data_IF_728698178975
#
_entry.id   IF_728698178975
#
_cell.length_a   1.000
_cell.length_b   1.000
_cell.length_c   1.000
_cell.angle_alpha   90.00
_cell.angle_beta   90.00
_cell.angle_gamma   90.00
#
_symmetry.space_group_name_H-M   'P 1'
#
loop_
_entity.id
_entity.type
_entity.pdbx_description
1 polymer ?
#
# COMPACT_ATOMS: atom_id res chain seq x y z
N UNK A 1 -10.74 -9.60 13.42
CA UNK A 1 -12.14 -10.64 13.02
C UNK A 1 -12.68 -10.39 14.86
N UNK A 2 -12.08 -10.57 15.46
CA UNK A 2 -12.55 -10.80 17.04
C UNK A 2 -14.31 -10.21 17.30
N UNK A 3 -13.86 -8.95 17.30
CA UNK A 3 -14.98 -8.04 17.44
C UNK A 3 -15.86 -8.10 16.59
N UNK A 4 -16.05 -8.17 15.30
CA UNK A 4 -16.48 -8.24 14.21
C UNK A 4 -17.87 -9.43 14.48
N UNK A 5 -17.18 -11.20 14.79
CA UNK A 5 -17.50 -11.96 15.25
C UNK A 5 -18.62 -11.54 16.37
N UNK A 6 -18.12 -10.69 18.02
CA UNK A 6 -19.16 -11.02 18.68
C UNK A 6 -19.95 -9.82 18.49
N UNK A 7 -19.89 -8.83 17.46
CA UNK A 7 -21.28 -7.67 17.07
C UNK A 7 -21.95 -8.32 16.21
N UNK A 8 -21.96 -10.03 15.12
CA UNK A 8 -22.51 -10.38 14.29
C UNK A 8 -23.39 -11.21 15.24
N UNK A 9 -22.45 -11.82 16.74
CA UNK A 9 -23.43 -12.60 17.30
C UNK A 9 -24.76 -11.76 18.14
N UNK A 10 -24.19 -10.88 18.55
CA UNK A 10 -24.77 -9.70 19.20
C UNK A 10 -26.10 -9.02 18.21
N UNK A 11 -26.34 -9.10 16.89
CA UNK A 11 -27.27 -8.89 16.03
C UNK A 11 -28.24 -10.29 16.46
N UNK A 12 -27.65 -11.27 16.14
CA UNK A 12 -28.28 -12.81 16.20
C UNK A 12 -29.13 -12.89 14.68
N UNK A 13 -29.95 -14.12 15.26
CA UNK A 13 -30.96 -14.30 13.95
C UNK A 13 -31.75 -13.42 13.68
N UNK A 14 -32.49 -12.46 14.45
CA UNK A 14 -33.43 -11.64 14.92
C UNK A 14 -32.87 -10.53 13.68
N UNK A 15 -33.59 -9.52 12.58
CA UNK A 15 -33.37 -8.57 11.86
C UNK A 15 -34.06 -7.29 12.85
N UNK A 16 -32.56 -6.70 12.93
CA UNK A 16 -32.22 -4.62 13.25
C UNK A 16 -32.51 -4.11 13.00
N UNK A 17 -32.77 -3.04 12.86
CA UNK A 17 -33.33 -1.97 12.23
C UNK A 17 -31.94 -1.45 11.37
N UNK A 18 -31.75 -1.08 10.09
CA UNK A 18 -30.49 0.20 9.99
C UNK A 18 -30.76 1.46 9.47
N UNK A 19 -29.95 1.95 10.21
CA UNK A 19 -30.30 4.03 9.23
C UNK A 19 -30.20 3.88 7.56
N UNK A 20 -30.83 5.21 6.70
CA UNK A 20 -30.20 4.80 5.63
C UNK A 20 -28.36 4.73 4.80
N UNK A 21 -27.90 5.23 6.17
CA UNK A 21 -27.30 4.72 5.56
C UNK A 21 -26.06 3.35 6.47
N UNK A 22 -27.21 2.31 6.26
CA UNK A 22 -26.94 0.88 6.63
C UNK A 22 -25.98 0.47 8.00
N UNK A 23 -26.11 1.59 9.23
CA UNK A 23 -25.47 1.26 10.46
C UNK A 23 -26.89 1.19 11.44
N UNK A 24 -26.53 0.88 12.13
CA UNK A 24 -27.10 0.39 13.34
C UNK A 24 -28.16 1.87 13.94
N UNK A 25 -29.39 1.89 14.43
CA UNK A 25 -30.07 2.87 14.89
C UNK A 25 -29.45 3.21 15.80
N UNK A 26 -29.67 4.57 16.23
CA UNK A 26 -28.84 4.72 17.71
C UNK A 26 -29.69 4.43 19.13
N UNK A 27 -30.85 3.92 18.87
CA UNK A 27 -31.36 3.34 20.02
C UNK A 27 -30.75 1.60 20.24
N UNK A 28 -29.79 0.97 19.29
CA UNK A 28 -29.27 0.08 19.72
C UNK A 28 -27.71 0.16 19.95
N UNK A 29 -27.24 1.39 19.80
CA UNK A 29 -25.75 1.09 19.57
C UNK A 29 -25.22 1.13 21.07
N UNK A 30 -25.69 1.70 21.71
CA UNK A 30 -25.46 1.54 23.69
C UNK A 30 -25.27 0.00 23.52
N UNK A 31 -26.07 -0.86 23.21
CA UNK A 31 -26.19 -2.48 23.66
C UNK A 31 -25.24 -2.71 23.15
N UNK A 32 -24.83 -2.79 21.69
CA UNK A 32 -23.89 -2.50 20.70
C UNK A 32 -22.72 -2.62 21.34
N UNK A 33 -22.37 -1.42 21.90
CA UNK A 33 -20.75 -0.91 22.69
C UNK A 33 -21.23 -1.57 23.91
N UNK A 34 -22.10 -1.87 24.45
CA UNK A 34 -21.88 -2.48 25.87
C UNK A 34 -21.11 -4.44 25.28
N UNK A 35 -22.21 -4.92 24.31
CA UNK A 35 -21.28 -5.91 23.77
C UNK A 35 -20.11 -6.47 23.23
N UNK A 36 -19.48 -4.86 22.63
CA UNK A 36 -18.23 -5.28 22.47
C UNK A 36 -16.95 -5.30 23.61
N UNK A 37 -17.65 -4.23 24.39
CA UNK A 37 -16.98 -3.25 26.02
C UNK A 37 -16.74 -1.58 25.46
N UNK A 38 -17.15 -1.16 24.68
CA UNK A 38 -16.74 0.07 24.00
C UNK A 38 -17.88 0.70 24.71
N UNK A 39 -17.08 1.86 25.48
CA UNK A 39 -17.67 3.31 25.99
C UNK A 39 -18.59 4.03 24.51
N UNK A 40 -19.96 4.33 24.76
CA UNK A 40 -20.92 5.06 23.93
C UNK A 40 -21.10 6.25 24.43
N UNK A 41 -21.07 7.41 23.94
CA UNK A 41 -20.79 8.86 24.71
C UNK A 41 -22.54 9.47 24.68
N UNK A 42 -22.86 9.61 25.35
CA UNK A 42 -24.33 10.13 25.35
C UNK A 42 -25.03 11.20 24.63
N UNK A 43 -23.93 11.57 24.09
CA UNK A 43 -24.35 12.66 22.39
C UNK A 43 -23.32 12.10 21.34
N UNK A 44 -24.69 11.14 20.66
CA UNK A 44 -24.30 10.38 19.32
C UNK A 44 -25.14 11.02 18.69
N UNK A 45 -24.40 11.64 16.89
CA UNK A 45 -25.61 11.69 15.80
C UNK A 45 -25.54 10.17 15.41
N UNK A 46 -24.63 9.65 14.84
CA UNK A 46 -24.75 8.26 14.06
C UNK A 46 -23.82 7.16 14.69
N UNK A 47 -23.63 5.71 14.83
CA UNK A 47 -22.89 4.81 14.89
C UNK A 47 -21.79 5.05 14.46
N UNK A 48 -21.47 5.34 13.37
CA UNK A 48 -20.26 5.56 12.09
C UNK A 48 -19.07 6.81 12.63
N UNK A 49 -19.79 7.62 13.77
CA UNK A 49 -18.70 8.31 14.67
C UNK A 49 -18.02 7.77 15.78
N UNK A 50 -18.27 6.57 16.36
CA UNK A 50 -17.76 5.55 16.88
C UNK A 50 -16.83 4.70 15.76
N UNK A 51 -15.58 4.83 15.70
CA UNK A 51 -14.41 3.95 15.13
C UNK A 51 -14.50 2.63 16.17
N UNK A 52 -14.51 2.61 17.21
CA UNK A 52 -14.70 1.34 18.11
C UNK A 52 -15.78 0.68 17.84
N UNK A 53 -16.58 0.93 17.24
CA UNK A 53 -18.18 0.07 16.77
C UNK A 53 -17.92 0.23 15.28
N UNK A 54 -17.64 1.24 14.33
CA UNK A 54 -18.00 1.65 12.89
C UNK A 54 -17.07 0.47 11.80
N UNK A 55 -15.91 0.02 12.83
CA UNK A 55 -14.58 -0.71 12.61
C UNK A 55 -15.04 -1.95 12.09
N UNK A 56 -15.84 -2.85 13.41
CA UNK A 56 -16.11 -4.18 13.56
C UNK A 56 -17.32 -4.36 12.67
N UNK A 57 -17.78 -3.34 12.24
CA UNK A 57 -19.63 -3.32 12.01
C UNK A 57 -18.80 -3.46 10.05
N UNK A 58 -18.05 -2.50 9.82
CA UNK A 58 -17.82 -2.90 8.47
C UNK A 58 -16.97 -4.00 7.95
N UNK A 59 -16.00 -4.44 8.72
CA UNK A 59 -15.41 -5.51 8.93
C UNK A 59 -16.35 -7.06 8.87
N UNK A 60 -17.23 -6.73 9.87
CA UNK A 60 -18.35 -8.05 9.88
C UNK A 60 -19.48 -7.97 8.72
N UNK A 61 -19.81 -7.08 8.23
CA UNK A 61 -20.06 -6.68 7.03
C UNK A 61 -19.58 -7.03 5.54
N UNK A 62 -18.31 -7.06 5.38
CA UNK A 62 -17.56 -6.95 4.22
C UNK A 62 -16.66 -8.62 4.34
N UNK A 63 -16.66 -8.89 5.54
CA UNK A 63 -16.47 -10.35 5.75
C UNK A 63 -17.45 -11.67 6.00
N UNK A 64 -18.57 -11.04 5.41
CA UNK A 64 -20.23 -11.84 5.28
C UNK A 64 -20.52 -12.49 6.51
N UNK A 65 -20.31 -11.80 7.84
CA UNK A 65 -20.68 -12.61 8.92
C UNK A 65 -21.86 -11.42 9.42
N UNK A 66 -22.39 -10.17 8.62
CA UNK A 66 -23.18 -9.20 8.76
C UNK A 66 -24.09 -9.84 7.45
N UNK A 67 -25.39 -9.65 6.93
CA UNK A 67 -25.98 -9.18 5.83
C UNK A 67 -26.55 -7.98 6.04
N UNK A 68 -26.73 -6.85 5.21
CA UNK A 68 -27.35 -5.62 5.75
C UNK A 68 -28.34 -4.93 4.38
N UNK A 69 -29.36 -5.13 4.54
CA UNK A 69 -30.29 -4.50 3.41
C UNK A 69 -30.93 -3.25 3.84
N UNK A 70 -32.20 -2.72 3.29
CA UNK A 70 -32.76 -1.86 2.89
C UNK A 70 -33.60 -1.43 4.54
N UNK A 71 -34.07 -3.33 5.02
CA UNK A 71 -34.61 -3.16 5.91
C UNK A 71 -34.21 -3.33 7.50
N UNK A 72 -32.83 -3.66 7.27
CA UNK A 72 -32.11 -4.02 8.66
C UNK A 72 -30.50 -4.82 8.52
N UNK A 73 -30.03 -5.32 9.37
CA UNK A 73 -29.13 -6.16 9.77
C UNK A 73 -29.62 -7.83 10.00
N UNK A 74 -29.29 -8.72 9.71
CA UNK A 74 -29.22 -10.33 10.00
C UNK A 74 -27.96 -10.74 10.36
N UNK A 75 -27.63 -11.84 10.81
CA UNK A 75 -26.31 -12.46 10.54
C UNK A 75 -26.19 -12.94 9.01
N UNK A 76 -25.02 -13.29 8.54
CA UNK A 76 -24.72 -13.43 6.98
C UNK A 76 -24.43 -14.90 7.58
N UNK A 77 -24.34 -15.59 6.61
CA UNK A 77 -24.13 -16.83 5.90
C UNK A 77 -22.41 -17.30 6.28
N UNK A 78 -21.44 -16.46 6.88
CA UNK A 78 -20.34 -16.48 7.01
C UNK A 78 -20.04 -17.08 8.36
N UNK A 79 -20.85 -16.32 9.15
CA UNK A 79 -21.19 -16.69 10.59
C UNK A 79 -21.56 -17.72 11.05
N UNK A 80 -22.44 -18.63 10.43
CA UNK A 80 -22.76 -20.26 10.70
C UNK A 80 -21.63 -20.99 10.44
N UNK A 81 -20.71 -20.76 9.51
CA UNK A 81 -19.34 -21.45 9.59
C UNK A 81 -18.27 -21.11 9.65
N UNK A 82 -18.37 -20.57 11.23
CA UNK A 82 -17.43 -19.78 12.24
C UNK A 82 -16.95 -21.03 12.71
N UNK A 83 -15.46 -21.02 13.43
CA UNK A 83 -14.34 -20.53 12.79
C UNK A 83 -14.24 -21.27 11.31
N UNK A 84 -14.06 -20.30 10.54
CA UNK A 84 -13.89 -21.11 8.74
C UNK A 84 -12.36 -21.73 8.67
N UNK A 85 -11.79 -21.91 7.42
CA UNK A 85 -10.81 -22.20 7.24
C UNK A 85 -9.94 -20.87 7.23
N UNK A 86 -8.52 -21.41 7.70
CA UNK A 86 -7.78 -19.95 7.33
C UNK A 86 -7.82 -19.26 5.55
N UNK A 87 -7.94 -19.64 4.59
CA UNK A 87 -8.14 -19.23 3.48
C UNK A 87 -9.22 -18.20 3.52
N UNK A 88 -10.11 -18.24 3.65
CA UNK A 88 -11.56 -17.86 4.05
C UNK A 88 -11.48 -16.96 5.13
N UNK A 89 -10.69 -17.22 6.11
CA UNK A 89 -10.32 -16.05 7.13
C UNK A 89 -9.78 -15.00 6.91
N UNK A 90 -8.83 -15.34 5.92
CA UNK A 90 -7.34 -14.52 5.55
C UNK A 90 -8.39 -13.34 4.15
N UNK A 91 -8.95 -14.26 3.18
CA UNK A 91 -10.12 -13.59 2.37
C UNK A 91 -11.27 -12.19 3.00
N UNK A 92 -11.71 -12.89 4.14
CA UNK A 92 -12.72 -11.88 4.67
C UNK A 92 -11.90 -11.20 6.01
N UNK A 93 -10.69 -11.12 5.87
CA UNK A 93 -9.61 -10.11 7.05
C UNK A 93 -9.24 -8.82 6.04
N UNK A 94 -8.84 -9.53 4.56
CA UNK A 94 -8.20 -8.54 3.66
C UNK A 94 -9.75 -7.86 2.95
N UNK A 95 -11.15 -8.21 3.08
CA UNK A 95 -12.27 -7.38 2.52
C UNK A 95 -12.52 -6.64 3.42
N UNK A 96 -12.48 -7.28 5.09
CA UNK A 96 -12.56 -5.88 6.00
C UNK A 96 -11.68 -4.84 6.02
N UNK A 97 -10.18 -4.95 5.79
CA UNK A 97 -9.55 -3.87 5.61
C UNK A 97 -9.74 -2.82 4.73
N UNK A 98 -10.16 -3.70 3.13
CA UNK A 98 -10.57 -2.50 2.11
C UNK A 98 -11.91 -1.96 2.85
N UNK A 99 -12.69 -2.41 3.31
CA UNK A 99 -13.86 -1.93 3.83
C UNK A 99 -13.85 -0.33 4.79
N UNK A 100 -12.85 -1.30 5.68
CA UNK A 100 -12.64 0.20 7.21
C UNK A 100 -11.65 1.54 6.34
N UNK A 101 -10.68 0.93 5.52
CA UNK A 101 -9.97 1.71 4.28
C UNK A 101 -10.78 2.76 3.78
N UNK A 102 -12.05 2.56 2.76
CA UNK A 102 -12.80 3.07 1.75
C UNK A 102 -13.64 4.25 3.15
N UNK A 103 -13.87 3.27 4.03
CA UNK A 103 -14.75 4.39 4.71
C UNK A 103 -14.71 5.98 5.66
N UNK A 104 -12.82 5.29 5.60
CA UNK A 104 -11.98 6.25 7.06
C UNK A 104 -11.54 7.09 6.00
N UNK A 105 -11.27 7.12 4.33
CA UNK A 105 -10.89 7.86 3.71
C UNK A 105 -11.82 9.35 3.08
N UNK A 106 -12.97 9.64 3.98
CA UNK A 106 -13.38 10.69 3.99
C UNK A 106 -12.60 11.63 4.74
N UNK A 107 -12.50 13.24 4.07
CA UNK A 107 -12.95 13.55 2.42
C UNK A 107 -12.13 13.12 1.56
N UNK A 108 -11.02 12.39 2.11
CA UNK A 108 -10.52 11.42 0.70
C UNK A 108 -10.94 10.92 -0.40
N UNK A 109 -10.25 10.76 -1.06
CA UNK A 109 -10.28 9.79 -2.49
C UNK A 109 -10.47 8.20 -2.03
N UNK A 110 -11.11 7.19 -2.32
CA UNK A 110 -11.55 6.29 -1.71
C UNK A 110 -10.61 4.91 -1.92
N UNK A 111 -9.72 5.39 -3.10
CA UNK A 111 -8.68 4.65 -3.21
C UNK A 111 -6.99 4.88 -2.89
N UNK A 112 -7.49 6.42 -2.35
CA UNK A 112 -6.22 6.93 -1.67
C UNK A 112 -5.07 6.36 -0.81
N UNK A 113 -6.54 6.12 0.71
CA UNK A 113 -6.15 5.51 1.95
C UNK A 113 -5.75 4.05 1.36
N UNK A 114 -6.40 3.56 0.62
CA UNK A 114 -6.19 1.30 0.36
C UNK A 114 -4.61 1.92 -0.63
N UNK A 115 -4.38 2.50 -1.58
CA UNK A 115 -2.88 2.52 -1.84
C UNK A 115 -2.16 3.27 -1.07
N UNK A 116 -2.07 4.06 0.11
CA UNK A 116 -1.00 4.38 0.56
C UNK A 116 -0.72 3.36 2.22
N UNK A 117 -1.89 2.28 2.04
CA UNK A 117 -1.98 1.39 3.16
C UNK A 117 -1.07 0.04 2.43
N UNK A 118 -1.17 0.00 1.44
CA UNK A 118 -0.10 -0.86 0.28
C UNK A 118 1.11 -0.25 0.30
N UNK A 119 1.25 0.74 0.16
CA UNK A 119 2.67 1.73 0.15
C UNK A 119 3.35 0.85 1.38
N UNK A 120 3.08 1.71 2.51
CA UNK A 120 3.49 1.71 3.58
C UNK A 120 3.77 -0.33 4.25
N UNK A 121 2.75 -1.10 3.44
CA UNK A 121 2.93 -2.49 3.96
C UNK A 121 4.47 -3.15 2.77
N UNK A 122 4.45 -2.25 1.72
CA UNK A 122 5.28 -3.02 0.62
C UNK A 122 6.77 -2.35 1.28
N UNK A 123 6.62 -0.70 1.74
CA UNK A 123 8.21 -0.60 2.52
C UNK A 123 8.55 -1.23 3.65
N UNK A 124 7.67 -1.49 4.39
CA UNK A 124 7.87 -2.54 5.62
C UNK A 124 7.95 -3.65 5.35
N UNK A 125 7.47 -4.38 4.27
CA UNK A 125 8.35 -5.44 3.88
C UNK A 125 9.25 -5.71 3.02
N UNK A 126 9.66 -4.85 2.45
CA UNK A 126 11.01 -4.56 1.66
C UNK A 126 12.25 -4.31 2.51
N UNK A 127 12.09 -2.94 2.65
CA UNK A 127 13.20 -1.96 3.62
C UNK A 127 13.10 -1.94 5.38
N UNK A 128 12.01 -2.35 5.96
CA UNK A 128 11.21 -1.78 7.08
C UNK A 128 12.04 -0.61 7.60
N UNK A 129 11.72 -0.41 8.51
CA UNK A 129 11.80 1.41 9.05
C UNK A 129 13.51 1.78 8.99
N UNK A 130 13.21 3.01 8.19
CA UNK A 130 14.91 3.70 8.11
C UNK A 130 15.72 3.99 9.07
N UNK A 131 16.78 3.84 9.28
CA UNK A 131 17.57 4.85 10.46
C UNK A 131 17.10 5.72 11.22
N UNK A 132 16.75 6.72 9.99
CA UNK A 132 16.02 8.67 10.66
C UNK A 132 14.93 8.04 11.41
N UNK A 133 14.05 6.57 11.06
CA UNK A 133 12.77 6.58 11.48
C UNK A 133 12.00 7.50 10.15
N UNK A 134 12.24 8.12 9.36
CA UNK A 134 11.47 9.00 8.43
C UNK A 134 10.71 7.79 7.41
N UNK A 135 9.17 7.33 7.80
CA UNK A 135 8.56 6.52 6.51
C UNK A 135 8.27 7.18 5.48
N UNK A 136 7.90 8.63 5.36
CA UNK A 136 7.33 9.89 4.27
C UNK A 136 7.52 9.18 3.26
N UNK A 137 9.10 9.78 3.21
CA UNK A 137 9.47 9.71 1.51
C UNK A 137 9.69 8.07 1.12
N UNK A 138 9.75 7.32 1.85
CA UNK A 138 9.99 5.74 1.30
C UNK A 138 8.58 5.18 0.78
N UNK A 139 7.54 5.80 1.76
CA UNK A 139 6.25 5.54 1.26
C UNK A 139 5.69 6.22 0.27
N UNK A 140 5.89 7.46 0.25
CA UNK A 140 5.77 8.29 -1.47
C UNK A 140 6.10 8.10 -2.43
N UNK A 141 7.51 7.41 -2.28
CA UNK A 141 7.76 6.72 -3.73
C UNK A 141 7.35 5.43 -3.62
N UNK A 142 7.18 4.63 -2.89
CA UNK A 142 5.98 3.37 -3.06
C UNK A 142 4.42 3.30 -3.74
N UNK A 143 4.12 4.39 -2.87
CA UNK A 143 2.95 5.11 -3.65
C UNK A 143 3.03 5.56 -5.08
N UNK A 144 3.63 5.77 -5.35
CA UNK A 144 4.03 6.36 -7.38
C UNK A 144 4.14 5.04 -7.77
N UNK A 145 4.86 3.67 -7.25
CA UNK A 145 5.14 3.09 -8.19
C UNK A 145 3.39 2.27 -7.84
N UNK A 146 3.24 2.30 -6.61
CA UNK A 146 1.33 1.32 -6.92
C UNK A 146 0.48 2.35 -7.43
N UNK A 147 0.35 3.33 -7.36
CA UNK A 147 -0.61 4.58 -7.90
C UNK A 147 -1.04 4.37 -9.37
N UNK A 148 0.35 3.78 -10.51
CA UNK A 148 0.22 4.04 -11.75
C UNK A 148 0.16 2.98 -12.13
N UNK A 149 -0.18 1.24 -11.52
CA UNK A 149 -1.17 0.31 -11.73
C UNK A 149 -2.29 0.10 -11.76
N UNK A 150 -2.87 0.99 -11.00
CA UNK A 150 -4.62 1.64 -10.75
C UNK A 150 -4.72 2.21 -12.14
N UNK A 151 -4.03 2.56 -12.97
CA UNK A 151 -4.21 2.82 -14.27
C UNK A 151 -5.74 4.26 -14.70
N UNK A 152 -5.91 4.56 -13.49
CA UNK A 152 -7.51 5.68 -13.25
C UNK A 152 -7.12 6.84 -12.97
N UNK A 153 -5.81 7.01 -12.57
CA UNK A 153 -5.37 8.40 -12.05
C UNK A 153 -4.33 9.23 -13.20
N UNK A 154 -4.41 8.82 -14.33
CA UNK A 154 -3.31 9.19 -15.42
C UNK A 154 -3.92 10.48 -16.29
N UNK A 155 -5.18 10.91 -16.24
CA UNK A 155 -5.38 12.03 -16.72
C UNK A 155 -5.36 13.30 -16.25
N UNK A 156 -4.89 13.42 -15.61
CA UNK A 156 -4.27 14.81 -14.68
C UNK A 156 -3.36 14.45 -13.95
N UNK A 157 -2.16 15.39 -14.22
CA UNK A 157 -1.13 15.88 -13.90
C UNK A 157 -1.00 16.81 -12.86
N UNK A 158 -1.61 15.49 -11.48
CA UNK A 158 -1.70 16.67 -10.58
C UNK A 158 -0.07 15.50 -9.49
N UNK A 159 0.54 16.62 -9.25
CA UNK A 159 1.87 15.68 -8.51
C UNK A 159 1.31 15.29 -6.89
N UNK A 160 1.55 13.94 -7.22
CA UNK A 160 1.22 13.33 -5.50
C UNK A 160 1.54 13.98 -4.46
N UNK A 161 2.48 14.72 -4.14
CA UNK A 161 2.52 15.90 -3.46
C UNK A 161 2.08 17.08 -3.16
N UNK A 162 1.36 17.29 -4.22
CA UNK A 162 0.41 18.52 -4.50
C UNK A 162 -1.32 18.08 -4.34
N UNK A 163 -1.33 17.11 -4.79
CA UNK A 163 -2.67 16.19 -4.36
C UNK A 163 -2.98 15.99 -3.29
N UNK A 164 -1.89 15.60 -1.98
CA UNK A 164 -1.69 15.38 -0.71
C UNK A 164 -0.86 16.27 -0.07
N UNK A 165 -0.99 17.50 -0.46
CA UNK A 165 -0.67 18.86 -0.19
C UNK A 165 -1.70 18.99 1.46
N UNK A 166 -1.63 18.69 2.43
CA UNK A 166 -1.86 19.31 3.67
C UNK A 166 -3.71 18.81 4.67
N UNK A 167 -3.93 17.09 3.96
CA UNK A 167 -5.06 17.03 4.67
C UNK A 167 -4.18 16.01 6.14
N UNK A 168 -3.20 15.90 5.90
CA UNK A 168 -2.62 14.90 6.41
C UNK A 168 -1.10 15.47 7.59
N UNK A 169 -1.51 16.33 7.72
CA UNK A 169 -0.30 17.97 7.83
C UNK A 169 0.13 17.60 9.24
N UNK A 170 -0.46 16.69 10.10
CA UNK A 170 0.55 16.46 11.42
C UNK A 170 1.25 15.30 11.55
N UNK A 171 0.89 14.62 11.22
CA UNK A 171 1.18 12.84 10.78
C UNK A 171 0.31 11.80 10.05
N UNK A 172 0.46 12.06 8.54
CA UNK A 172 -0.32 10.86 7.98
C UNK A 172 -0.46 9.61 8.00
N UNK A 173 1.11 9.20 8.17
CA UNK A 173 0.92 7.96 8.70
C UNK A 173 0.53 7.48 10.12
N UNK A 174 0.90 7.87 10.83
CA UNK A 174 0.54 7.35 12.04
C UNK A 174 -0.89 6.77 11.91
N UNK A 175 -1.84 7.59 11.91
CA UNK A 175 -3.48 7.38 11.67
C UNK A 175 -3.13 6.04 10.81
N UNK A 176 -2.81 5.96 9.77
CA UNK A 176 -3.15 4.17 8.78
C UNK A 176 -1.70 3.29 9.80
N UNK A 177 -1.05 3.79 10.52
CA UNK A 177 0.14 2.67 11.16
C UNK A 177 -0.75 2.24 12.30
N UNK A 178 -1.58 2.99 13.02
CA UNK A 178 -2.59 2.63 13.90
C UNK A 178 -3.97 1.78 13.72
N UNK A 179 -4.32 2.43 12.06
CA UNK A 179 -5.31 1.34 11.77
C UNK A 179 -4.75 -0.19 11.62
N UNK A 180 -3.46 -0.31 10.92
CA UNK A 180 -2.78 -1.52 10.65
C UNK A 180 -2.82 -2.19 11.58
N UNK A 181 -2.19 -1.57 12.80
CA UNK A 181 -2.03 -2.04 13.93
C UNK A 181 -3.66 -2.79 14.72
N UNK A 182 -4.50 -1.97 14.60
CA UNK A 182 -5.48 -2.35 15.05
C UNK A 182 -6.21 -3.64 14.49
N UNK A 183 -5.69 -4.05 12.87
CA UNK A 183 -5.77 -5.07 12.05
C UNK A 183 -4.90 -6.33 12.62
N UNK A 184 -4.20 -5.80 13.40
CA UNK A 184 -2.96 -6.97 13.55
C UNK A 184 -2.07 -6.99 12.50
N UNK A 185 -1.80 -6.54 11.24
CA UNK A 185 -0.82 -6.36 10.46
C UNK A 185 0.15 -5.59 10.84
N UNK A 186 0.14 -4.80 11.50
CA UNK A 186 1.85 -3.80 12.28
C UNK A 186 1.82 -4.32 13.72
N UNK A 187 3.16 -4.30 14.03
CA UNK A 187 2.76 -4.64 15.88
C UNK A 187 4.36 -3.75 16.36
N UNK A 188 4.87 -3.53 17.62
CA UNK A 188 6.08 -2.87 17.60
C UNK A 188 5.46 -1.08 18.02
N UNK A 189 6.66 -0.03 18.33
CA UNK A 189 6.07 1.41 18.96
C UNK A 189 6.03 2.00 17.35
N UNK A 190 5.10 2.77 17.62
CA UNK A 190 4.46 3.68 16.11
C UNK A 190 5.73 4.58 15.48
N UNK A 191 6.52 4.82 16.24
CA UNK A 191 8.18 4.97 15.86
C UNK A 191 8.52 4.38 14.94
N UNK A 192 8.24 3.12 15.35
CA UNK A 192 9.27 1.84 14.39
C UNK A 192 8.78 0.64 14.53
N UNK A 193 7.29 0.40 13.49
CA UNK A 193 6.34 -0.38 13.19
C UNK A 193 7.12 -1.70 12.53
N UNK A 194 6.61 -2.86 13.06
CA UNK A 194 7.37 -4.07 11.76
C UNK A 194 5.54 -4.56 11.47
N UNK A 195 6.10 -5.35 10.44
CA UNK A 195 5.20 -6.18 10.02
C UNK A 195 5.20 -7.63 10.90
N UNK A 196 3.79 -7.93 11.28
CA UNK A 196 3.39 -9.02 11.45
C UNK A 196 3.39 -10.37 10.72
N UNK A 197 3.21 -11.55 11.17
CA UNK A 197 3.04 -12.75 9.79
C UNK A 197 2.45 -12.50 8.85
N UNK A 198 1.10 -11.93 9.57
CA UNK A 198 -0.27 -11.63 9.06
C UNK A 198 -0.15 -10.09 8.25
N UNK A 199 0.82 -8.96 8.48
CA UNK A 199 1.06 -8.06 7.96
C UNK A 199 1.99 -8.37 6.56
N UNK A 200 3.03 -9.28 6.78
CA UNK A 200 3.85 -9.78 5.68
C UNK A 200 2.78 -10.63 4.40
N UNK A 201 1.93 -11.12 5.01
CA UNK A 201 1.26 -11.90 4.10
C UNK A 201 0.14 -11.09 2.83
N UNK A 202 -0.21 -10.30 4.08
CA UNK A 202 -1.04 -9.32 3.29
C UNK A 202 0.13 -8.31 2.32
N UNK A 203 0.77 -8.14 2.33
CA UNK A 203 1.71 -7.02 1.49
C UNK A 203 2.09 -7.57 0.55
N UNK A 204 2.81 -9.35 0.25
CA UNK A 204 2.69 -10.05 -0.47
C UNK A 204 1.40 -10.36 -1.30
N UNK A 205 0.27 -10.62 -1.05
CA UNK A 205 -1.04 -10.60 -1.22
C UNK A 205 -1.41 -9.51 -2.32
N UNK A 206 -1.48 -8.22 -1.29
CA UNK A 206 -2.13 -6.95 -1.73
C UNK A 206 -0.68 -6.52 -3.01
N UNK A 207 0.44 -7.08 -2.71
CA UNK A 207 1.66 -6.58 -4.22
C UNK A 207 1.49 -7.54 -5.24
N UNK A 208 0.53 -8.54 -5.48
CA UNK A 208 1.03 -9.33 -5.88
C UNK A 208 0.74 -8.91 -7.42
N UNK A 209 1.62 -9.26 -8.37
CA UNK A 209 1.69 -8.61 -9.93
C UNK A 209 1.92 -6.84 -9.73
N UNK A 210 2.56 -6.19 -8.35
CA UNK A 210 3.49 -5.22 -8.81
C UNK A 210 5.09 -5.85 -9.52
N UNK A 211 5.92 -4.84 -9.78
CA UNK A 211 7.22 -4.78 -10.01
C UNK A 211 7.73 -5.71 -8.61
N UNK A 212 8.48 -6.74 -8.85
CA UNK A 212 9.28 -6.95 -7.75
C UNK A 212 10.58 -6.22 -7.66
N UNK A 213 11.11 -6.25 -6.97
CA UNK A 213 13.01 -5.68 -6.64
C UNK A 213 13.29 -6.73 -7.09
N UNK A 214 14.24 -6.81 -8.12
CA UNK A 214 15.60 -7.23 -8.79
C UNK A 214 16.71 -7.84 -7.80
N UNK A 215 17.00 -9.54 -7.71
CA UNK A 215 17.66 -9.70 -6.91
C UNK A 215 19.51 -8.61 -7.44
N UNK A 216 19.63 -8.38 -6.24
CA UNK A 216 21.19 -7.97 -6.42
C UNK A 216 22.12 -9.01 -7.26
N UNK A 217 21.80 -10.27 -7.10
CA UNK A 217 22.83 -11.43 -7.36
C UNK A 217 23.08 -11.12 -8.99
N UNK A 218 21.89 -10.96 -9.73
CA UNK A 218 21.19 -10.79 -10.84
C UNK A 218 22.80 -10.09 -11.91
N UNK A 219 23.17 -10.17 -12.84
CA UNK A 219 23.46 -9.45 -13.97
C UNK A 219 22.84 -8.31 -14.39
N UNK A 220 23.35 -7.31 -14.63
CA UNK A 220 22.95 -6.18 -15.35
C UNK A 220 21.68 -6.07 -15.98
N UNK A 221 22.37 -7.03 -17.06
CA UNK A 221 21.32 -7.07 -18.29
C UNK A 221 20.20 -7.96 -18.25
N UNK A 222 20.24 -8.54 -17.26
CA UNK A 222 18.71 -9.71 -16.48
C UNK A 222 17.96 -8.11 -15.77
N UNK A 223 18.29 -7.89 -15.20
CA UNK A 223 17.80 -6.64 -14.14
C UNK A 223 17.25 -5.21 -15.24
N UNK A 224 17.62 -5.10 -16.41
CA UNK A 224 17.38 -4.45 -17.02
C UNK A 224 16.61 -4.73 -18.16
N UNK A 225 16.71 -6.11 -18.65
CA UNK A 225 15.61 -6.74 -19.05
C UNK A 225 14.50 -6.83 -18.38
N UNK A 226 14.24 -7.39 -16.83
CA UNK A 226 13.17 -7.57 -16.68
C UNK A 226 12.57 -5.95 -15.93
N UNK A 227 13.06 -5.05 -16.12
CA UNK A 227 12.95 -3.33 -15.41
C UNK A 227 12.08 -2.99 -16.90
N UNK A 228 12.50 -3.68 -18.04
CA UNK A 228 11.96 -3.26 -19.59
C UNK A 228 11.01 -3.86 -19.51
N UNK A 229 10.06 -4.67 -18.78
CA UNK A 229 8.91 -4.92 -18.89
C UNK A 229 7.83 -4.12 -18.57
N UNK A 230 8.30 -3.04 -17.81
CA UNK A 230 7.52 -1.79 -17.18
C UNK A 230 7.26 -1.09 -18.12
N UNK A 231 6.59 -0.10 -18.33
CA UNK A 231 6.46 0.92 -19.55
C UNK A 231 6.54 2.12 -18.38
N UNK A 232 6.86 2.29 -17.35
CA UNK A 232 6.64 3.56 -16.20
C UNK A 232 7.79 3.43 -15.66
N UNK A 233 8.48 4.87 -15.90
CA UNK A 233 9.99 4.81 -15.30
C UNK A 233 9.89 4.32 -13.94
N UNK A 234 9.02 4.75 -13.09
CA UNK A 234 9.01 4.39 -11.35
C UNK A 234 8.72 3.60 -10.82
N UNK A 235 8.04 2.74 -11.86
CA UNK A 235 8.44 0.85 -11.64
C UNK A 235 9.76 0.22 -12.37
N UNK A 236 10.28 0.40 -13.69
CA UNK A 236 11.61 0.22 -13.61
C UNK A 236 12.84 0.65 -12.56
N UNK A 237 12.59 1.74 -12.19
CA UNK A 237 13.26 2.58 -11.03
C UNK A 237 13.17 1.80 -9.55
N UNK A 238 11.74 1.22 -9.53
CA UNK A 238 11.52 0.05 -8.34
C UNK A 238 11.97 -0.86 -8.14
N UNK A 239 12.06 -1.70 -9.65
CA UNK A 239 12.79 -2.87 -10.24
C UNK A 239 14.21 -2.61 -9.78
N UNK A 240 14.78 -1.55 -10.33
CA UNK A 240 16.52 -1.79 -10.14
C UNK A 240 17.01 -1.33 -8.53
N UNK A 241 15.99 -0.61 -7.93
CA UNK A 241 16.65 -0.63 -6.74
C UNK A 241 17.21 -1.69 -5.71
N UNK A 242 16.45 -3.19 -5.76
CA UNK A 242 16.75 -3.69 -4.77
C UNK A 242 18.27 -4.51 -5.38
N UNK A 243 18.81 -4.23 -6.95
CA UNK A 243 19.80 -4.29 -7.45
C UNK A 243 20.62 -3.68 -7.26
N UNK A 244 20.45 -2.36 -7.24
CA UNK A 244 21.60 -0.97 -6.69
C UNK A 244 21.38 -1.32 -5.16
N UNK A 245 21.10 -1.89 -4.48
CA UNK A 245 21.35 -1.83 -2.71
C UNK A 245 22.75 -2.09 -2.15
N UNK A 246 23.44 -2.94 -2.82
CA UNK A 246 24.16 -3.62 -2.38
C UNK A 246 25.90 -2.79 -3.46
N UNK A 247 25.37 -1.63 -4.12
CA UNK A 247 26.77 -1.16 -5.22
C UNK A 247 26.32 0.41 -4.91
N UNK A 248 27.94 0.85 -4.99
CA UNK A 248 28.19 2.38 -5.15
C UNK A 248 27.83 2.35 -6.46
N UNK A 249 26.99 3.70 -6.32
CA UNK A 249 26.47 4.49 -7.13
C UNK A 249 26.98 4.67 -8.78
N UNK A 250 28.10 5.05 -8.59
CA UNK A 250 29.50 5.11 -10.06
C UNK A 250 29.76 3.92 -10.83
N UNK A 251 29.66 2.75 -9.86
CA UNK A 251 29.53 0.93 -9.99
C UNK A 251 28.79 0.39 -10.83
N UNK A 252 27.38 0.59 -10.35
CA UNK A 252 26.48 0.39 -10.36
C UNK A 252 25.72 1.01 -11.85
N UNK A 253 26.07 2.01 -12.24
CA UNK A 253 26.03 3.00 -13.39
C UNK A 253 26.80 2.44 -14.49
N UNK A 254 28.04 2.02 -14.34
CA UNK A 254 29.31 1.22 -14.77
C UNK A 254 28.69 -0.08 -15.69
N UNK A 255 27.95 -1.09 -14.68
CA UNK A 255 27.31 -2.53 -15.11
C UNK A 255 26.35 -1.91 -16.27
N UNK A 256 25.43 -0.69 -15.64
CA UNK A 256 24.12 -0.91 -16.57
C UNK A 256 24.87 -0.42 -17.89
N UNK A 257 25.60 0.53 -18.08
CA UNK A 257 25.80 1.09 -19.31
C UNK A 257 26.57 0.20 -20.11
N UNK A 258 27.69 -0.68 -19.39
CA UNK A 258 28.15 -1.60 -20.15
C UNK A 258 27.42 -2.78 -20.89
N UNK A 259 26.46 -3.22 -20.25
CA UNK A 259 25.36 -4.06 -20.51
C UNK A 259 24.42 -3.20 -21.61
N UNK A 260 24.29 -2.36 -21.18
CA UNK A 260 23.60 -1.45 -22.45
C UNK A 260 24.05 -1.45 -23.89
N UNK A 261 25.12 -1.59 -23.99
CA UNK A 261 26.08 -1.34 -25.29
C UNK A 261 25.34 -2.64 -26.49
N UNK A 262 24.94 -3.56 -25.89
CA UNK A 262 24.63 -5.15 -26.62
C UNK A 262 23.33 -4.78 -26.32
N UNK A 263 22.56 -4.56 -26.14
CA UNK A 263 21.35 -4.00 -25.61
C UNK A 263 20.29 -3.74 -27.26
N UNK A 264 18.72 -4.48 -26.80
CA UNK A 264 17.92 -3.32 -27.64
C UNK A 264 17.48 -2.08 -27.55
N UNK A 265 17.18 -1.40 -28.79
CA UNK A 265 16.90 -0.15 -28.36
C UNK A 265 16.18 0.32 -27.46
N UNK A 266 15.20 -0.22 -27.10
CA UNK A 266 13.91 -0.38 -25.78
C UNK A 266 14.78 -0.59 -24.68
N UNK A 267 15.41 -1.54 -24.19
CA UNK A 267 16.36 -2.07 -23.12
C UNK A 267 17.24 -0.72 -22.71
N UNK A 268 18.27 -0.37 -23.76
CA UNK A 268 19.07 0.24 -23.85
C UNK A 268 18.60 2.05 -23.26
N UNK A 269 17.21 2.72 -23.73
CA UNK A 269 16.74 3.67 -22.86
C UNK A 269 16.28 3.20 -21.63
N UNK A 270 15.81 2.18 -21.44
CA UNK A 270 15.60 1.85 -20.08
C UNK A 270 16.85 2.26 -18.78
N UNK A 271 17.85 1.30 -19.88
CA UNK A 271 19.39 1.57 -18.53
C UNK A 271 19.79 3.03 -18.50
N UNK A 272 19.90 3.79 -19.66
CA UNK A 272 19.95 4.78 -19.88
C UNK A 272 18.73 5.78 -18.52
N UNK A 273 17.59 5.80 -18.05
CA UNK A 273 16.97 6.35 -17.20
C UNK A 273 17.27 5.52 -16.30
N UNK A 274 17.56 4.47 -16.09
CA UNK A 274 18.20 4.02 -14.93
C UNK A 274 19.66 4.80 -14.30
N UNK A 275 20.16 5.12 -15.22
CA UNK A 275 21.80 5.86 -14.57
C UNK A 275 21.01 7.26 -14.45
N UNK A 276 20.55 7.85 -15.31
CA UNK A 276 19.84 9.06 -15.25
C UNK A 276 19.44 9.38 -13.73
N UNK A 277 18.61 8.39 -13.30
CA UNK A 277 18.24 8.20 -12.08
C UNK A 277 19.09 7.94 -10.65
N UNK A 278 20.07 8.12 -10.95
CA UNK A 278 21.79 8.20 -10.48
C UNK A 278 22.06 9.88 -9.49
N UNK A 279 21.63 10.32 -10.79
CA UNK A 279 22.13 11.73 -10.87
C UNK A 279 23.79 12.21 -10.78
N UNK A 280 24.39 13.07 -9.96
CA UNK A 280 25.60 13.41 -10.28
C UNK A 280 26.41 12.59 -9.58
N UNK A 281 26.10 11.18 -8.95
CA UNK A 281 27.12 10.66 -8.67
C UNK A 281 27.22 9.49 -9.88
N UNK A 282 26.06 9.47 -11.31
CA UNK A 282 26.62 8.69 -12.03
C UNK A 282 27.55 9.05 -13.01
N UNK A 283 28.07 10.55 -12.49
CA UNK A 283 28.48 11.58 -13.83
C UNK A 283 30.28 10.78 -14.44
N UNK A 284 30.82 10.15 -13.32
CA UNK A 284 32.26 9.50 -13.37
C UNK A 284 31.97 8.40 -14.80
N UNK A 285 30.65 7.13 -14.35
CA UNK A 285 30.74 6.45 -15.41
C UNK A 285 30.33 7.01 -16.40
N UNK A 286 29.74 7.69 -16.93
CA UNK A 286 29.00 8.98 -17.41
C UNK A 286 30.36 9.41 -18.61
N UNK A 287 31.54 9.77 -18.47
CA UNK A 287 32.51 10.22 -18.68
C UNK A 287 33.58 9.22 -19.54
N UNK A 288 33.41 7.80 -18.83
CA UNK A 288 34.14 6.80 -19.53
C UNK A 288 33.27 6.01 -20.90
N UNK A 289 31.79 6.15 -21.11
CA UNK A 289 31.00 5.59 -21.89
C UNK A 289 31.07 6.65 -23.34
N UNK A 290 31.66 8.25 -22.88
CA UNK A 290 31.56 8.90 -23.74
C UNK A 290 31.80 8.33 -25.65
N UNK A 291 32.50 7.44 -25.67
CA UNK A 291 33.34 6.66 -26.95
C UNK A 291 32.48 5.55 -27.33
N UNK A 292 31.86 4.76 -26.30
CA UNK A 292 31.00 4.12 -26.28
C UNK A 292 30.06 3.94 -28.18
N UNK A 293 30.44 2.71 -28.64
CA UNK A 293 29.21 2.74 -29.68
C UNK A 293 27.22 3.25 -29.62
N UNK A 294 26.94 3.01 -28.69
CA UNK A 294 25.54 2.76 -28.83
C UNK A 294 25.03 3.54 -27.79
N UNK A 295 25.80 3.72 -26.07
CA UNK A 295 25.61 4.81 -25.50
C UNK A 295 26.23 5.88 -25.51
N UNK A 296 27.31 5.99 -26.22
CA UNK A 296 28.00 7.18 -26.18
C UNK A 296 27.26 8.58 -26.22
N UNK A 297 26.25 8.20 -27.92
CA UNK A 297 25.34 9.54 -27.79
C UNK A 297 24.90 9.90 -26.59
N UNK A 298 24.40 9.17 -25.65
CA UNK A 298 23.55 9.77 -24.41
C UNK A 298 24.57 10.18 -23.54
N UNK A 299 25.99 9.49 -23.23
CA UNK A 299 26.46 10.08 -22.39
C UNK A 299 27.65 11.66 -22.74
N UNK A 300 27.12 11.94 -24.09
CA UNK A 300 27.18 13.03 -24.22
C UNK A 300 26.59 14.27 -24.16
N UNK A 301 25.05 13.86 -24.00
CA UNK A 301 24.09 14.49 -24.20
C UNK A 301 23.96 14.61 -22.57
N UNK A 302 23.78 13.89 -21.52
CA UNK A 302 24.36 14.12 -20.00
C UNK A 302 25.23 14.63 -19.52
N UNK A 303 26.66 14.60 -20.57
CA UNK A 303 27.92 15.37 -19.54
C UNK A 303 27.27 17.01 -20.72
N UNK A 304 26.38 17.50 -21.52
CA UNK A 304 26.49 18.57 -21.92
C UNK A 304 25.11 19.71 -21.00
N UNK A 305 24.48 18.89 -20.27
CA UNK A 305 23.31 19.07 -19.93
C UNK A 305 23.87 19.88 -18.42
#
# INVERSE_FOLDING_TARGET
MGQAVTLARWIGTGRRPVTPGRVLRKADVAAAGAALGVDVPARLRTMADIRALNRPWLVAVAAGLLHVDGEGATTGPALENWPPDDGTMLAGWLAGLRAVCAAESYPHDEDSVRLLALALLTVLNEDGVPADGDLWQPVLEALHVVSRRYDKWSSGSVSAADQYGDPWSEQPLGGLIALLAWFGAVAGDPGRPALTPLGRWAAGHLAAGLPGRADPGLPAGEMIAEAARFGDEGQQNHVARGWRAEREPVQAAREILAAAEGMSPLQRSVAVRLVEALGDDALPAWREFVSARCVGPFARAELAA
#
